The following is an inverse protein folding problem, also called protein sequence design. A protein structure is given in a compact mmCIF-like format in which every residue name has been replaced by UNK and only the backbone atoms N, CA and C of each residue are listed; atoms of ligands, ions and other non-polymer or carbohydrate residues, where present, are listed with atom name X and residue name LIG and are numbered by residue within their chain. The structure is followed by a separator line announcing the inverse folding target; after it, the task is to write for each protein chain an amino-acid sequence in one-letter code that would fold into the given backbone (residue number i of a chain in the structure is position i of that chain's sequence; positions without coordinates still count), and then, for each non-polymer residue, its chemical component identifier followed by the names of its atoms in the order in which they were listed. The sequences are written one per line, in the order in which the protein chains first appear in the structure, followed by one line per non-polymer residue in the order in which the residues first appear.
data_IF_153828618306
#
_entry.id   IF_153828618306
#
_cell.length_a   1.000
_cell.length_b   1.000
_cell.length_c   1.000
_cell.angle_alpha   90.00
_cell.angle_beta   90.00
_cell.angle_gamma   90.00
#
_symmetry.space_group_name_H-M   'P 1'
#
loop_
_entity.id
_entity.type
_entity.pdbx_description
1 polymer ?
#
# COMPACT_ATOMS: atom_id res chain seq x y z
N UNK A 1 -37.63 -10.08 -22.21
CA UNK A 1 -36.61 -11.58 -21.81
C UNK A 1 -36.64 -11.62 -20.94
N UNK A 2 -36.46 -12.61 -20.35
CA UNK A 2 -36.04 -12.97 -19.02
C UNK A 2 -34.69 -12.64 -18.54
N UNK A 3 -34.76 -11.94 -17.24
CA UNK A 3 -33.40 -11.87 -17.28
C UNK A 3 -32.38 -13.16 -16.60
N UNK A 4 -31.56 -13.73 -17.54
CA UNK A 4 -30.71 -14.44 -16.59
C UNK A 4 -30.17 -14.00 -16.08
N UNK A 5 -30.40 -14.36 -14.10
CA UNK A 5 -29.81 -14.43 -12.80
C UNK A 5 -28.92 -14.96 -13.05
N UNK A 6 -27.98 -14.85 -13.08
CA UNK A 6 -26.58 -15.56 -12.88
C UNK A 6 -26.69 -16.39 -11.85
N UNK A 7 -26.53 -17.73 -11.68
CA UNK A 7 -26.67 -19.05 -10.80
C UNK A 7 -25.96 -18.58 -9.48
N UNK A 8 -26.14 -18.17 -8.27
CA UNK A 8 -25.70 -17.70 -6.86
C UNK A 8 -24.34 -19.36 -6.91
N UNK A 9 -23.28 -18.45 -6.76
CA UNK A 9 -22.21 -19.30 -6.03
C UNK A 9 -22.68 -19.99 -4.73
N UNK A 10 -22.60 -21.40 -4.80
CA UNK A 10 -23.12 -22.05 -3.29
C UNK A 10 -21.76 -21.48 -2.36
N UNK A 11 -22.52 -21.40 -1.42
CA UNK A 11 -21.66 -20.83 -0.03
C UNK A 11 -20.50 -21.56 0.82
N UNK A 12 -20.37 -22.96 0.06
CA UNK A 12 -19.19 -23.48 0.38
C UNK A 12 -18.15 -23.61 -0.99
N UNK A 13 -18.37 -22.45 -2.04
CA UNK A 13 -17.00 -22.43 -2.70
C UNK A 13 -15.82 -21.68 -2.23
N UNK A 14 -14.31 -22.26 -2.23
CA UNK A 14 -13.25 -21.87 -2.38
C UNK A 14 -12.99 -20.92 -3.44
N UNK A 15 -11.55 -19.93 -2.71
CA UNK A 15 -11.31 -19.23 -3.77
C UNK A 15 -10.93 -19.68 -4.79
N UNK A 16 -10.39 -21.13 -5.15
CA UNK A 16 -10.06 -21.92 -5.93
C UNK A 16 -11.03 -23.03 -6.35
N UNK A 17 -12.68 -22.44 -6.27
CA UNK A 17 -13.16 -22.74 -7.24
C UNK A 17 -13.40 -22.63 -8.60
N UNK A 18 -14.41 -23.58 -9.31
CA UNK A 18 -13.71 -23.36 -11.13
C UNK A 18 -14.30 -22.04 -11.64
N UNK A 19 -14.91 -21.17 -11.03
CA UNK A 19 -15.20 -20.37 -11.94
C UNK A 19 -14.06 -18.90 -11.23
N UNK A 20 -14.20 -18.77 -10.00
CA UNK A 20 -12.81 -18.03 -9.45
C UNK A 20 -11.34 -17.99 -9.33
N UNK A 21 -11.03 -19.05 -9.56
CA UNK A 21 -9.37 -19.71 -9.52
C UNK A 21 -8.85 -18.83 -10.59
N UNK A 22 -9.07 -18.83 -11.69
CA UNK A 22 -8.37 -17.75 -12.51
C UNK A 22 -8.66 -16.50 -12.44
N UNK A 23 -9.21 -15.74 -12.09
CA UNK A 23 -9.92 -14.56 -11.08
C UNK A 23 -9.08 -14.48 -9.92
N UNK A 24 -8.85 -15.37 -9.49
CA UNK A 24 -7.93 -15.69 -7.45
C UNK A 24 -6.39 -15.72 -8.34
N UNK A 25 -5.91 -16.79 -8.84
CA UNK A 25 -4.24 -16.71 -9.33
C UNK A 25 -3.91 -15.56 -10.25
N UNK A 26 -4.75 -14.76 -11.01
CA UNK A 26 -4.28 -13.51 -12.07
C UNK A 26 -4.39 -12.66 -10.98
N UNK A 27 -5.35 -12.38 -10.36
CA UNK A 27 -5.26 -11.08 -8.99
C UNK A 27 -4.11 -11.03 -8.32
N UNK A 28 -3.50 -12.06 -7.53
CA UNK A 28 -2.49 -12.79 -6.69
C UNK A 28 -1.73 -12.19 -7.66
N UNK A 29 -1.48 -12.99 -8.85
CA UNK A 29 -0.43 -12.72 -9.39
C UNK A 29 -0.21 -11.24 -9.70
N UNK A 30 -1.01 -10.39 -10.16
CA UNK A 30 -1.30 -8.98 -10.25
C UNK A 30 -0.08 -8.21 -8.93
N UNK A 31 -1.27 -8.75 -7.97
CA UNK A 31 -0.35 -7.99 -6.68
C UNK A 31 0.97 -8.46 -6.51
N UNK A 32 1.45 -9.59 -6.50
CA UNK A 32 2.95 -9.90 -6.19
C UNK A 32 3.51 -9.06 -7.68
N UNK A 33 3.28 -9.10 -8.47
CA UNK A 33 4.14 -8.22 -9.35
C UNK A 33 4.49 -6.74 -9.25
N UNK A 34 3.26 -6.30 -8.62
CA UNK A 34 3.29 -4.73 -8.14
C UNK A 34 4.20 -4.97 -7.05
N UNK A 35 4.15 -5.63 -6.11
CA UNK A 35 5.23 -6.25 -4.81
C UNK A 35 6.69 -6.48 -5.16
N UNK A 36 6.88 -7.12 -6.13
CA UNK A 36 7.89 -7.81 -6.79
C UNK A 36 8.54 -5.83 -7.27
N UNK A 37 7.94 -5.51 -8.12
CA UNK A 37 8.52 -4.61 -8.94
C UNK A 37 8.86 -3.19 -7.87
N UNK A 38 7.94 -2.62 -6.93
CA UNK A 38 8.62 -2.08 -5.81
C UNK A 38 9.82 -2.26 -5.07
N UNK A 39 10.08 -3.26 -5.09
CA UNK A 39 11.63 -3.79 -3.97
C UNK A 39 12.57 -3.84 -5.16
N UNK A 40 12.18 -4.98 -6.36
CA UNK A 40 13.37 -4.79 -7.09
C UNK A 40 13.85 -3.48 -7.96
N UNK A 41 12.88 -3.04 -8.04
CA UNK A 41 13.60 -1.61 -8.38
C UNK A 41 14.65 -0.66 -7.50
N UNK A 42 14.19 -0.76 -5.95
CA UNK A 42 15.12 -0.14 -5.20
C UNK A 42 16.29 -0.82 -5.41
N UNK A 43 16.41 -2.10 -5.67
CA UNK A 43 17.91 -2.89 -5.47
C UNK A 43 19.00 -2.22 -6.53
N UNK A 44 17.63 -2.12 -8.43
CA UNK A 44 18.70 -1.89 -9.03
C UNK A 44 19.05 -0.72 -9.52
N UNK A 45 18.49 0.13 -9.13
CA UNK A 45 17.89 2.43 -8.90
C UNK A 45 19.59 2.45 -8.94
N UNK A 46 20.32 1.90 -7.63
CA UNK A 46 21.81 2.56 -7.28
C UNK A 46 22.82 2.59 -8.69
N UNK A 47 22.40 1.00 -9.67
CA UNK A 47 23.22 0.96 -10.06
C UNK A 47 22.62 1.82 -11.92
N UNK A 48 21.64 1.79 -12.12
CA UNK A 48 20.74 2.40 -12.57
C UNK A 48 21.25 3.74 -13.19
N UNK A 49 21.22 4.87 -11.96
CA UNK A 49 21.64 5.82 -11.89
C UNK A 49 23.42 6.10 -11.85
N UNK A 50 24.05 5.45 -11.92
CA UNK A 50 25.92 5.63 -11.83
C UNK A 50 25.99 5.47 -13.76
N UNK A 51 24.71 3.98 -14.66
CA UNK A 51 24.68 3.95 -16.01
C UNK A 51 24.20 4.79 -16.50
N UNK A 52 23.45 5.54 -16.44
CA UNK A 52 22.89 7.00 -17.28
C UNK A 52 23.29 8.07 -16.87
N UNK A 53 24.27 8.27 -15.76
CA UNK A 53 24.63 9.09 -15.02
C UNK A 53 23.82 10.26 -14.49
N UNK A 54 22.75 9.99 -13.73
CA UNK A 54 21.73 10.68 -13.40
C UNK A 54 21.06 10.36 -11.84
N UNK A 55 22.30 10.75 -11.07
CA UNK A 55 22.17 10.83 -9.31
C UNK A 55 21.53 12.05 -8.86
N UNK A 56 21.25 13.29 -9.74
CA UNK A 56 20.15 14.56 -9.96
C UNK A 56 18.98 13.83 -9.98
N UNK A 57 18.08 12.90 -10.82
CA UNK A 57 17.06 12.60 -10.70
C UNK A 57 16.70 11.31 -10.41
N UNK A 58 17.82 11.03 -9.34
CA UNK A 58 17.02 9.83 -8.64
C UNK A 58 15.99 9.67 -7.91
N UNK A 59 16.22 11.04 -6.88
CA UNK A 59 15.00 11.17 -6.45
C UNK A 59 13.56 11.20 -7.13
N UNK A 60 13.48 11.81 -7.93
CA UNK A 60 12.36 11.72 -8.47
C UNK A 60 11.72 10.10 -9.54
N UNK A 61 12.94 9.76 -9.60
CA UNK A 61 12.85 8.23 -10.38
C UNK A 61 12.01 7.65 -9.19
N UNK A 62 12.09 7.78 -7.67
CA UNK A 62 11.26 7.23 -6.50
C UNK A 62 10.07 7.93 -6.22
N UNK A 63 10.10 9.02 -6.05
CA UNK A 63 8.58 9.75 -5.92
C UNK A 63 7.97 10.05 -7.00
N UNK A 64 8.05 9.92 -8.20
CA UNK A 64 7.38 10.06 -9.48
C UNK A 64 6.49 9.17 -9.33
N UNK A 65 6.44 8.02 -9.46
CA UNK A 65 5.44 6.55 -9.21
C UNK A 65 4.72 7.01 -8.40
N UNK A 66 5.12 7.61 -6.79
CA UNK A 66 4.18 7.36 -6.03
C UNK A 66 3.27 8.67 -6.41
N UNK A 67 3.78 9.86 -6.89
CA UNK A 67 2.94 10.76 -6.96
C UNK A 67 1.61 10.85 -8.72
N UNK A 68 1.97 9.96 -9.57
CA UNK A 68 1.45 9.51 -10.04
C UNK A 68 0.58 8.28 -9.95
N UNK A 69 0.49 7.56 -8.97
CA UNK A 69 -0.24 6.19 -8.06
C UNK A 69 -1.43 7.19 -7.69
N UNK A 70 -1.17 8.30 -6.62
CA UNK A 70 -2.18 9.11 -6.03
C UNK A 70 -3.28 9.77 -6.91
N UNK A 71 -2.94 10.59 -7.98
CA UNK A 71 -3.82 10.94 -8.91
C UNK A 71 -4.64 9.33 -9.75
N UNK A 72 -3.97 8.54 -9.97
CA UNK A 72 -4.32 7.17 -10.92
C UNK A 72 -5.40 6.47 -9.82
N UNK A 73 -5.27 6.42 -8.66
CA UNK A 73 -5.93 5.71 -7.55
C UNK A 73 -7.20 6.60 -7.41
N UNK A 74 -7.67 8.06 -7.54
CA UNK A 74 -8.42 8.57 -7.31
C UNK A 74 -9.26 8.06 -9.06
N UNK A 75 -8.64 8.68 -10.15
CA UNK A 75 -9.33 8.14 -11.27
C UNK A 75 -10.00 7.01 -11.55
N UNK A 76 -9.42 6.10 -11.12
CA UNK A 76 -9.95 4.38 -11.08
C UNK A 76 -11.01 4.38 -10.21
N UNK A 77 -11.17 5.22 -8.89
CA UNK A 77 -12.29 5.08 -7.59
C UNK A 77 -13.18 5.30 -8.54
N UNK A 78 -13.15 6.48 -9.09
CA UNK A 78 -14.29 7.66 -10.42
C UNK A 78 -14.57 6.87 -11.25
N UNK A 79 -13.80 5.68 -12.00
CA UNK A 79 -14.36 5.09 -13.56
C UNK A 79 -14.86 3.68 -12.99
N UNK A 80 -14.24 3.13 -11.53
CA UNK A 80 -14.79 1.73 -11.19
C UNK A 80 -16.11 2.21 -10.93
N UNK A 81 -16.64 3.37 -10.07
CA UNK A 81 -18.07 3.80 -9.45
C UNK A 81 -18.68 3.71 -10.77
N UNK A 82 -18.31 4.77 -11.90
CA UNK A 82 -19.38 5.27 -13.18
C UNK A 82 -19.49 3.83 -14.28
N UNK A 83 -18.25 2.86 -14.22
CA UNK A 83 -18.37 2.01 -15.48
C UNK A 83 -18.04 0.40 -15.41
N UNK A 84 -17.82 0.44 -14.08
CA UNK A 84 -17.04 -0.76 -13.63
C UNK A 84 -15.46 -0.58 -13.31
N UNK A 85 -14.93 -2.13 -13.03
CA UNK A 85 -14.02 -1.77 -12.53
C UNK A 85 -12.61 -2.46 -14.06
N UNK A 86 -13.68 -2.85 -15.12
CA UNK A 86 -13.24 -3.43 -16.49
C UNK A 86 -12.08 -2.56 -17.03
N UNK A 87 -12.36 -1.44 -16.91
CA UNK A 87 -11.71 -0.22 -18.06
C UNK A 87 -10.47 -0.14 -17.18
N UNK A 88 -10.53 0.59 -15.66
CA UNK A 88 -9.24 0.49 -15.17
C UNK A 88 -8.01 -0.47 -14.78
N UNK A 89 -8.58 -1.76 -15.20
CA UNK A 89 -7.86 -3.58 -15.08
C UNK A 89 -7.08 -2.69 -16.37
N UNK A 90 -7.64 -2.60 -17.45
CA UNK A 90 -6.96 -2.75 -18.99
C UNK A 90 -6.30 -1.45 -19.11
N UNK A 91 -6.83 -0.68 -18.90
CA UNK A 91 -5.81 0.51 -18.85
C UNK A 91 -4.64 0.85 -18.03
N UNK A 92 -5.26 -0.22 -16.47
CA UNK A 92 -3.66 -0.15 -15.95
C UNK A 92 -2.60 -0.79 -15.92
N UNK A 93 -3.00 -1.96 -16.17
CA UNK A 93 -1.71 -3.07 -16.95
C UNK A 93 -0.79 -2.40 -18.49
N UNK A 94 -1.84 -1.88 -18.83
CA UNK A 94 -1.22 -1.31 -20.10
C UNK A 94 -0.34 -0.12 -19.49
N UNK A 95 -0.96 0.99 -19.28
CA UNK A 95 -0.31 2.04 -18.77
C UNK A 95 1.31 1.46 -17.89
N UNK A 96 0.85 0.35 -16.95
CA UNK A 96 2.26 -0.31 -16.32
C UNK A 96 3.20 -1.10 -17.09
N UNK A 97 2.74 -1.73 -17.94
CA UNK A 97 3.71 -1.98 -18.97
C UNK A 97 4.28 -1.33 -19.93
N UNK A 98 3.69 -0.08 -20.21
CA UNK A 98 4.53 0.66 -21.06
C UNK A 98 5.24 1.64 -20.33
N UNK A 99 4.75 1.89 -19.42
CA UNK A 99 5.65 2.38 -18.21
C UNK A 99 7.43 1.62 -17.98
N UNK A 100 6.62 0.23 -17.72
CA UNK A 100 8.47 -0.90 -17.98
C UNK A 100 8.98 -1.04 -18.67
N UNK A 101 8.49 -0.82 -20.26
CA UNK A 101 9.06 -0.63 -21.38
C UNK A 101 9.59 0.56 -21.34
N UNK A 102 9.23 1.73 -21.19
CA UNK A 102 10.26 2.79 -21.37
C UNK A 102 11.21 3.24 -20.65
N UNK A 103 10.88 2.54 -18.85
CA UNK A 103 11.77 2.53 -18.02
C UNK A 103 13.07 1.68 -18.75
N UNK A 104 12.60 0.36 -18.81
CA UNK A 104 13.91 -0.57 -19.35
C UNK A 104 14.49 -0.68 -20.79
N UNK A 105 13.80 0.40 -21.78
CA UNK A 105 14.47 0.68 -22.72
C UNK A 105 15.36 2.45 -22.58
N UNK A 106 15.23 2.61 -21.59
CA UNK A 106 15.45 4.22 -21.61
C UNK A 106 17.17 4.50 -22.09
N UNK A 107 17.35 5.50 -22.39
CA UNK A 107 19.02 5.89 -22.68
C UNK A 107 19.62 6.79 -21.83
N UNK A 108 18.32 7.20 -21.15
CA UNK A 108 18.81 8.48 -20.53
C UNK A 108 17.96 8.80 -18.93
N UNK A 109 18.53 9.22 -18.02
CA UNK A 109 17.85 9.12 -16.74
C UNK A 109 16.48 9.95 -16.45
N UNK A 110 16.17 11.03 -17.66
CA UNK A 110 15.20 11.74 -17.49
C UNK A 110 13.52 10.91 -18.15
N UNK A 111 14.46 9.95 -19.56
CA UNK A 111 13.88 8.94 -20.10
C UNK A 111 13.09 7.29 -19.18
N UNK A 112 13.89 7.20 -18.11
CA UNK A 112 13.59 6.58 -17.36
C UNK A 112 12.38 6.99 -16.00
N UNK A 113 12.66 8.09 -15.89
CA UNK A 113 12.14 9.35 -15.02
C UNK A 113 10.29 9.04 -15.35
N UNK A 114 10.14 9.32 -16.85
CA UNK A 114 8.94 9.55 -17.92
C UNK A 114 8.22 7.87 -17.39
N UNK A 115 8.98 6.79 -17.80
CA UNK A 115 8.70 5.53 -17.70
C UNK A 115 8.33 5.25 -16.26
N UNK A 116 8.76 5.44 -15.22
CA UNK A 116 8.02 5.40 -13.85
C UNK A 116 7.73 5.90 -13.33
N UNK A 117 6.73 7.46 -13.90
CA UNK A 117 5.72 8.01 -13.61
C UNK A 117 4.50 7.33 -14.36
N UNK A 118 5.00 6.98 -15.88
CA UNK A 118 3.81 6.17 -16.70
C UNK A 118 3.69 4.93 -15.61
N UNK A 119 4.27 4.13 -15.46
CA UNK A 119 4.24 2.57 -14.72
C UNK A 119 3.48 3.41 -13.16
N UNK A 120 4.05 4.74 -12.29
CA UNK A 120 3.31 4.57 -11.58
C UNK A 120 1.46 4.88 -11.77
N UNK A 121 1.44 5.88 -12.43
CA UNK A 121 -0.39 6.01 -12.82
C UNK A 121 -1.10 4.31 -13.42
N UNK A 122 -0.31 3.39 -13.75
CA UNK A 122 -0.80 2.49 -14.23
C UNK A 122 -1.01 1.36 -12.95
N UNK A 123 0.13 1.37 -11.95
CA UNK A 123 -0.08 0.35 -10.55
C UNK A 123 -1.03 1.35 -9.80
N UNK A 124 -1.12 2.82 -9.91
CA UNK A 124 -2.61 3.04 -9.09
C UNK A 124 -3.69 2.67 -9.75
N UNK A 125 -3.69 2.55 -10.86
CA UNK A 125 -5.68 2.06 -12.14
C UNK A 125 -5.40 0.73 -11.40
N UNK A 126 -4.41 -0.19 -11.30
CA UNK A 126 -4.55 -1.73 -10.55
C UNK A 126 -4.96 -1.64 -9.44
N UNK A 127 -4.47 -0.85 -8.41
CA UNK A 127 -4.65 -1.29 -7.23
C UNK A 127 -6.30 -0.98 -6.55
N UNK A 128 -6.66 -0.08 -7.41
CA UNK A 128 -8.00 0.32 -6.40
C UNK A 128 -9.18 -0.40 -7.58
N UNK A 129 -8.53 -1.02 -9.08
CA UNK A 129 -9.52 -2.19 -9.85
C UNK A 129 -9.68 -3.22 -9.20
N UNK A 130 -8.29 -3.78 -8.70
CA UNK A 130 -8.59 -5.08 -7.93
C UNK A 130 -9.16 -5.01 -6.74
N UNK A 131 -9.40 -3.83 -6.18
CA UNK A 131 -9.81 -3.85 -4.60
C UNK A 131 -11.90 -3.78 -5.25
N UNK A 132 -12.18 -3.55 -5.97
CA UNK A 132 -13.66 -3.47 -6.50
C UNK A 132 -13.88 -4.81 -7.54
N UNK A 133 -12.59 -4.89 -7.87
CA UNK A 133 -13.13 -6.69 -8.30
C UNK A 133 -13.28 -7.53 -7.30
N UNK A 134 -12.91 -7.47 -6.45
CA UNK A 134 -13.11 -8.51 -4.92
C UNK A 134 -14.47 -8.09 -4.59
N UNK A 135 -15.18 -6.99 -4.18
CA UNK A 135 -15.98 -6.47 -3.71
C UNK A 135 -17.31 -6.99 -4.71
N UNK A 136 -17.18 -7.15 -5.97
CA UNK A 136 -18.14 -7.56 -7.04
C UNK A 136 -18.30 -8.40 -7.46
N UNK A 137 -17.01 -9.67 -7.67
CA UNK A 137 -16.93 -10.76 -7.81
C UNK A 137 -16.63 -11.77 -7.05
N UNK A 138 -16.24 -11.49 -5.94
CA UNK A 138 -15.97 -12.61 -4.64
C UNK A 138 -17.44 -12.76 -4.00
N UNK A 139 -18.09 -13.64 -3.26
CA UNK A 139 -18.79 -13.52 -2.14
C UNK A 139 -18.67 -13.07 -0.93
N UNK A 140 -19.28 -12.31 0.09
CA UNK A 140 -19.03 -11.36 1.33
C UNK A 140 -17.60 -12.40 2.47
N UNK A 141 -18.50 -14.08 2.09
CA UNK A 141 -17.57 -14.88 2.58
C UNK A 141 -15.80 -14.78 2.49
N UNK A 142 -16.35 -14.45 1.24
CA UNK A 142 -14.89 -14.87 1.03
C UNK A 142 -13.84 -13.80 0.68
N UNK A 143 -14.10 -12.53 0.74
CA UNK A 143 -13.69 -11.17 0.77
C UNK A 143 -12.25 -11.36 1.83
N UNK A 144 -12.68 -11.97 3.25
CA UNK A 144 -11.26 -12.27 4.16
C UNK A 144 -10.36 -13.43 3.82
N UNK A 145 -10.70 -14.15 2.38
CA UNK A 145 -9.38 -15.27 2.61
C UNK A 145 -8.82 -14.56 1.28
N UNK A 146 -9.42 -13.54 0.18
CA UNK A 146 -8.76 -13.04 -0.79
C UNK A 146 -7.78 -12.01 -0.66
N UNK A 147 -8.37 -11.45 0.56
CA UNK A 147 -7.69 -10.43 1.08
C UNK A 147 -6.61 -10.56 2.03
N UNK A 148 -6.51 -11.67 2.17
CA UNK A 148 -5.13 -12.43 2.98
C UNK A 148 -4.67 -12.81 2.08
N UNK A 149 -4.92 -13.64 1.06
CA UNK A 149 -3.75 -13.66 -0.48
C UNK A 149 -3.27 -12.71 -0.88
N UNK A 150 -3.65 -11.24 -1.00
CA UNK A 150 -3.26 -10.47 -1.06
C UNK A 150 -1.97 -9.66 -0.23
N UNK A 151 -2.15 -9.90 0.66
CA UNK A 151 -1.23 -9.81 1.84
C UNK A 151 -0.28 -10.59 1.67
N UNK A 152 -0.65 -11.93 1.77
CA UNK A 152 0.61 -13.50 1.48
C UNK A 152 1.24 -12.90 -0.03
N UNK A 153 0.47 -12.29 -0.91
CA UNK A 153 1.07 -11.69 -2.20
C UNK A 153 2.72 -10.80 -2.45
N UNK A 154 2.46 -10.45 -1.09
CA UNK A 154 3.86 -9.44 -0.46
C UNK A 154 5.02 -9.78 -0.52
N UNK A 155 4.44 -11.42 0.33
CA UNK A 155 5.49 -11.89 0.98
C UNK A 155 6.94 -12.56 0.05
N UNK A 156 6.47 -13.51 -1.03
CA UNK A 156 7.26 -13.88 -1.77
C UNK A 156 8.03 -13.10 -2.28
N UNK A 157 7.31 -11.65 -2.76
CA UNK A 157 8.38 -10.62 -3.49
C UNK A 157 9.64 -10.00 -2.22
N UNK A 158 8.91 -9.63 -1.24
CA UNK A 158 9.35 -9.23 0.10
C UNK A 158 10.94 -10.11 0.18
N UNK A 159 10.70 -11.39 0.34
CA UNK A 159 11.75 -12.54 1.22
C UNK A 159 12.98 -12.67 -0.48
N UNK A 160 12.07 -13.33 -1.82
CA UNK A 160 13.39 -12.78 -2.51
C UNK A 160 13.47 -11.99 -3.60
N UNK A 161 12.72 -11.25 -3.62
CA UNK A 161 12.72 -9.85 -4.65
C UNK A 161 14.17 -9.12 -4.83
N UNK A 162 14.87 -8.85 -3.82
CA UNK A 162 15.85 -7.92 -3.86
C UNK A 162 17.17 -9.18 -4.18
N UNK A 163 16.60 -10.28 -3.62
CA UNK A 163 17.88 -11.33 -4.30
C UNK A 163 17.78 -11.74 -5.73
N UNK A 164 16.90 -11.61 -6.46
CA UNK A 164 15.93 -12.14 -7.99
C UNK A 164 16.98 -10.80 -8.61
N UNK A 165 16.30 -9.48 -7.91
CA UNK A 165 16.96 -8.81 -8.81
C UNK A 165 18.18 -8.26 -8.80
N UNK A 166 18.71 -8.21 -7.99
CA UNK A 166 20.47 -8.48 -7.69
C UNK A 166 21.04 -9.13 -8.79
N UNK A 167 20.04 -10.56 -8.83
CA UNK A 167 21.10 -11.65 -10.02
C UNK A 167 20.92 -10.91 -11.14
N UNK A 168 19.42 -10.60 -11.48
CA UNK A 168 19.09 -10.06 -13.05
C UNK A 168 20.21 -8.52 -13.16
N UNK A 169 20.51 -7.87 -12.40
CA UNK A 169 21.44 -6.72 -12.25
C UNK A 169 22.66 -7.40 -12.52
N UNK A 170 22.95 -8.24 -11.77
CA UNK A 170 24.79 -8.56 -12.19
C UNK A 170 24.41 -9.65 -13.45
N UNK A 171 23.68 -10.50 -13.87
CA UNK A 171 24.21 -11.32 -15.06
C UNK A 171 23.62 -10.84 -16.19
N UNK A 172 22.46 -10.00 -16.57
CA UNK A 172 21.66 -9.81 -17.57
C UNK A 172 21.16 -8.18 -17.22
N UNK A 173 22.10 -7.31 -16.64
CA UNK A 173 21.66 -5.96 -16.80
C UNK A 173 21.02 -5.13 -15.66
N UNK A 174 20.80 -4.24 -15.49
CA UNK A 174 19.64 -3.90 -14.69
C UNK A 174 18.31 -3.37 -15.66
N UNK A 175 18.45 -3.04 -16.89
CA UNK A 175 17.53 -2.90 -17.92
C UNK A 175 16.18 -4.28 -17.72
N UNK A 176 16.92 -5.40 -17.38
CA UNK A 176 16.03 -6.66 -16.95
C UNK A 176 14.58 -6.36 -16.07
N UNK A 177 15.15 -6.18 -14.97
CA UNK A 177 14.35 -5.65 -13.97
C UNK A 177 12.95 -4.85 -14.18
N UNK A 178 13.02 -4.38 -15.18
CA UNK A 178 11.75 -3.37 -15.95
C UNK A 178 11.34 -4.93 -16.83
N UNK A 179 12.53 -4.97 -18.03
CA UNK A 179 11.35 -5.65 -18.79
C UNK A 179 11.16 -7.17 -19.07
N UNK A 180 11.25 -7.45 -17.75
CA UNK A 180 10.82 -9.23 -17.28
C UNK A 180 9.54 -9.03 -16.76
N UNK A 181 9.06 -8.25 -16.48
CA UNK A 181 7.89 -8.12 -15.73
C UNK A 181 6.70 -7.93 -16.45
N UNK A 182 6.38 -7.37 -17.90
CA UNK A 182 5.90 -7.58 -18.80
C UNK A 182 4.85 -9.01 -19.31
N UNK A 183 6.22 -10.01 -19.25
CA UNK A 183 5.98 -11.65 -19.48
C UNK A 183 5.02 -12.02 -18.83
N UNK A 184 4.90 -11.87 -17.50
CA UNK A 184 3.87 -12.11 -16.33
C UNK A 184 2.82 -11.28 -15.78
N UNK A 185 3.01 -9.82 -16.22
CA UNK A 185 1.65 -9.03 -16.12
C UNK A 185 0.50 -9.13 -17.53
N UNK A 186 1.17 -9.80 -18.44
CA UNK A 186 -0.26 -9.51 -19.44
C UNK A 186 -0.71 -11.40 -19.16
N UNK A 187 0.14 -12.44 -19.16
CA UNK A 187 -0.83 -13.43 -18.71
C UNK A 187 -1.65 -13.34 -17.98
N UNK A 188 -1.04 -12.50 -16.28
CA UNK A 188 -1.93 -12.55 -14.85
C UNK A 188 -3.15 -11.39 -15.65
N UNK A 189 -3.26 -10.67 -16.36
CA UNK A 189 -4.56 -10.34 -17.00
C UNK A 189 -5.09 -10.96 -17.83
N UNK A 190 -4.96 -11.39 -18.85
CA UNK A 190 -5.59 -13.10 -19.42
C UNK A 190 -5.94 -13.44 -18.64
N UNK A 191 -5.75 -14.17 -17.58
CA UNK A 191 -6.26 -15.07 -16.90
C UNK A 191 -7.75 -14.77 -15.95
N UNK A 192 -7.37 -13.06 -15.99
CA UNK A 192 -8.59 -12.65 -15.19
C UNK A 192 -9.91 -12.13 -15.96
N UNK A 193 -9.38 -11.84 -17.36
CA UNK A 193 -10.45 -11.86 -18.14
C UNK A 193 -11.91 -12.17 -18.75
N UNK A 194 -11.88 -13.30 -18.41
CA UNK A 194 -13.35 -13.96 -18.32
C UNK A 194 -13.78 -13.61 -17.37
N UNK A 195 -13.47 -13.83 -16.03
CA UNK A 195 -14.48 -13.40 -14.82
C UNK A 195 -14.32 -12.07 -15.29
N UNK A 196 -14.23 -10.78 -15.48
CA UNK A 196 -14.39 -9.38 -15.94
C UNK A 196 -15.18 -9.41 -16.69
N UNK A 197 -15.59 -10.03 -17.55
CA UNK A 197 -16.85 -10.08 -18.50
C UNK A 197 -18.05 -10.24 -17.93
N UNK A 198 -17.82 -11.42 -16.68
CA UNK A 198 -19.19 -11.55 -16.17
C UNK A 198 -19.81 -10.83 -15.13
N UNK A 199 -18.75 -9.70 -15.00
CA UNK A 199 -19.10 -8.37 -14.16
C UNK A 199 -19.70 -7.27 -15.05
N UNK A 200 -21.22 -7.50 -14.41
CA UNK A 200 -22.06 -6.29 -15.06
C UNK A 200 -21.19 -4.76 -15.34
N UNK A 201 -21.99 -4.39 -15.92
CA UNK A 201 -21.89 -2.55 -16.52
C UNK A 201 -21.89 -2.09 -14.89
N UNK A 202 -21.40 -1.32 -14.35
CA UNK A 202 -22.07 -0.40 -13.20
C UNK A 202 -23.26 0.50 -14.11
N UNK A 203 -24.66 0.34 -13.47
CA UNK A 203 -25.69 1.21 -13.78
C UNK A 203 -25.51 2.45 -13.28
N UNK A 204 -24.35 3.26 -13.63
CA UNK A 204 -24.20 4.70 -12.86
C UNK A 204 -25.18 5.01 -14.21
N UNK A 205 -26.17 5.94 -14.07
CA UNK A 205 -26.80 6.90 -14.65
C UNK A 205 -26.57 7.97 -15.16
N UNK A 206 -25.79 8.27 -14.24
CA UNK A 206 -25.41 10.08 -14.42
C UNK A 206 -23.53 10.11 -13.91
N UNK A 207 -23.20 10.91 -14.26
CA UNK A 207 -21.82 11.56 -14.28
C UNK A 207 -21.71 11.53 -12.39
N UNK A 208 -20.08 11.09 -11.90
CA UNK A 208 -19.64 11.42 -10.62
C UNK A 208 -19.79 12.48 -10.41
N UNK A 209 -21.01 12.87 -9.71
CA UNK A 209 -20.36 14.26 -9.09
C UNK A 209 -19.53 14.82 -8.18
N UNK A 210 -19.06 16.22 -8.98
CA UNK A 210 -17.32 16.56 -8.43
C UNK A 210 -16.50 15.77 -8.75
N UNK A 211 -16.63 14.49 -10.06
CA UNK A 211 -15.47 13.92 -10.18
C UNK A 211 -14.03 14.79 -10.79
N UNK A 212 -14.51 15.85 -11.45
CA UNK A 212 -13.48 17.18 -11.58
C UNK A 212 -12.92 18.04 -10.59
N UNK A 213 -13.29 17.85 -9.75
CA UNK A 213 -12.90 18.96 -8.89
C UNK A 213 -12.00 17.65 -8.10
N UNK A 214 -12.57 16.48 -7.66
CA UNK A 214 -11.62 15.82 -7.11
C UNK A 214 -10.00 15.20 -7.44
N UNK A 215 -9.80 14.98 -8.88
CA UNK A 215 -9.13 15.22 -9.99
C UNK A 215 -8.51 16.42 -9.62
N UNK A 216 -9.09 17.29 -10.00
CA UNK A 216 -7.99 18.47 -9.76
C UNK A 216 -7.28 18.49 -7.97
N UNK A 217 -8.03 17.78 -6.09
CA UNK A 217 -7.36 18.14 -5.72
C UNK A 217 -6.65 16.72 -5.61
N UNK A 218 -6.39 15.81 -5.93
CA UNK A 218 -5.79 14.66 -6.64
C UNK A 218 -4.48 15.05 -7.20
N UNK A 219 -4.58 15.77 -8.08
CA UNK A 219 -3.52 16.78 -8.95
C UNK A 219 -2.24 17.47 -7.69
N UNK A 220 -3.27 18.21 -7.18
CA UNK A 220 -2.86 18.93 -5.61
C UNK A 220 -1.87 18.02 -5.27
N UNK A 221 -2.50 17.19 -4.08
CA UNK A 221 -2.10 16.28 -3.64
C UNK A 221 -0.59 15.07 -4.01
N UNK A 222 -0.80 14.93 -5.45
CA UNK A 222 0.72 14.40 -6.22
C UNK A 222 1.44 15.11 -6.41
N UNK A 223 1.46 16.68 -6.79
CA UNK A 223 2.27 17.48 -6.65
C UNK A 223 2.69 17.74 -5.43
N UNK A 224 2.09 17.66 -4.20
CA UNK A 224 2.46 18.09 -3.11
C UNK A 224 3.54 16.76 -2.70
N UNK A 225 2.95 15.89 -2.80
CA UNK A 225 3.62 14.38 -2.81
C UNK A 225 5.38 14.63 -3.71
N UNK A 226 5.26 14.99 -4.65
CA UNK A 226 6.34 14.85 -5.36
C UNK A 226 7.54 15.93 -4.61
N UNK A 227 7.13 17.20 -4.66
CA UNK A 227 7.31 18.14 -3.95
C UNK A 227 7.97 17.76 -2.69
N UNK A 228 7.05 16.94 -1.33
CA UNK A 228 8.03 16.72 -0.82
C UNK A 228 9.09 15.24 -0.60
N UNK A 229 9.45 14.68 -2.30
CA UNK A 229 10.10 13.89 -2.01
C UNK A 229 11.13 14.52 -2.91
N UNK A 230 10.94 15.43 -3.75
CA UNK A 230 12.18 16.26 -3.63
C UNK A 230 12.86 17.24 -3.03
N UNK A 231 11.78 17.82 -1.72
CA UNK A 231 12.43 18.18 -0.72
C UNK A 231 13.30 17.90 0.33
N UNK A 232 12.80 16.72 0.40
CA UNK A 232 13.75 15.44 1.13
C UNK A 232 14.72 15.13 0.85
N UNK A 233 15.34 15.76 -0.43
CA UNK A 233 16.87 15.67 -1.15
C UNK A 233 17.48 16.64 -1.24
N UNK A 234 16.81 17.61 -1.00
CA UNK A 234 17.75 19.26 -0.81
C UNK A 234 18.44 19.70 0.51
N UNK A 235 19.10 19.81 0.71
CA UNK A 235 19.61 21.09 1.82
C UNK A 235 18.95 22.33 2.07
N UNK A 236 19.52 22.90 3.47
CA UNK A 236 19.10 24.44 3.64
C UNK A 236 17.66 24.65 3.33
N UNK A 237 17.86 26.28 2.83
CA UNK A 237 16.26 26.39 3.16
C UNK A 237 15.76 26.27 1.82
N UNK A 238 16.38 25.40 1.28
CA UNK A 238 15.86 25.15 -0.58
C UNK A 238 14.88 23.97 0.24
N UNK A 239 15.20 23.24 0.92
CA UNK A 239 14.38 21.74 1.77
C UNK A 239 13.26 22.04 2.02
N UNK A 240 13.78 22.80 3.27
CA UNK A 240 12.88 23.69 4.37
C UNK A 240 11.22 24.26 3.36
N UNK A 241 11.59 25.29 2.50
CA UNK A 241 10.55 25.63 1.89
C UNK A 241 9.59 24.61 0.69
N UNK A 242 10.40 23.28 0.23
CA UNK A 242 9.57 22.56 -0.40
C UNK A 242 8.76 21.68 0.34
N UNK A 243 9.60 21.16 1.41
CA UNK A 243 8.69 20.33 2.22
C UNK A 243 7.53 21.21 3.53
N UNK A 244 7.46 22.31 3.30
CA UNK A 244 6.87 23.69 3.88
C UNK A 244 5.21 23.30 2.83
N UNK A 245 5.78 23.67 2.08
CA UNK A 245 4.82 24.12 0.54
C UNK A 245 4.01 22.66 0.64
N UNK A 246 4.94 21.65 0.57
CA UNK A 246 4.20 19.95 0.19
C UNK A 246 3.35 19.45 1.49
N UNK A 247 3.65 20.06 2.69
CA UNK A 247 2.64 19.17 3.49
C UNK A 247 1.41 20.29 3.55
N UNK A 248 1.90 21.89 3.65
CA UNK A 248 0.73 22.61 3.46
C UNK A 248 -0.36 22.29 2.03
N UNK A 249 0.26 22.23 1.02
CA UNK A 249 -0.77 20.73 -0.26
C UNK A 249 -0.86 19.94 -0.19
N UNK A 250 -0.52 19.49 0.73
CA UNK A 250 -1.06 17.62 1.49
C UNK A 250 -2.41 18.00 2.48
N UNK A 251 -2.25 19.16 3.79
CA UNK A 251 -3.18 19.26 4.76
C UNK A 251 -4.16 19.75 4.01
N UNK A 252 -4.30 20.70 2.56
CA UNK A 252 -5.12 21.27 1.92
C UNK A 252 -6.29 20.02 1.11
N UNK A 253 -4.99 19.66 0.53
CA UNK A 253 -5.63 18.63 -0.67
C UNK A 253 -6.19 17.25 -0.46
N UNK A 254 -5.85 16.41 0.65
CA UNK A 254 -5.92 15.10 1.62
C UNK A 254 -7.30 14.90 1.94
N UNK A 255 -7.80 15.45 3.19
CA UNK A 255 -9.11 15.77 3.29
C UNK A 255 -10.05 15.88 2.64
N UNK A 256 -9.79 16.44 1.67
CA UNK A 256 -10.90 16.68 0.11
C UNK A 256 -11.08 15.14 -0.32
N UNK A 257 -10.15 14.30 -0.37
CA UNK A 257 -9.44 12.98 -1.19
C UNK A 257 -10.61 11.95 -0.07
N UNK A 258 -10.36 12.59 1.25
CA UNK A 258 -10.92 11.44 1.81
C UNK A 258 -12.11 11.37 2.76
N UNK A 259 -13.04 10.45 2.90
CA UNK A 259 -14.36 10.26 3.31
C UNK A 259 -14.74 11.44 4.27
N UNK A 260 -15.65 11.76 4.06
CA UNK A 260 -16.70 13.16 4.98
C UNK A 260 -16.10 12.59 6.53
N UNK A 261 -15.94 13.53 7.18
CA UNK A 261 -15.81 13.58 8.76
C UNK A 261 -14.05 13.00 9.19
N UNK A 262 -12.98 12.45 7.79
CA UNK A 262 -12.30 11.95 8.34
C UNK A 262 -11.34 12.34 9.67
N UNK A 263 -11.05 13.88 9.24
CA UNK A 263 -10.37 14.53 10.31
C UNK A 263 -10.98 14.73 12.07
N UNK A 264 -12.53 14.18 12.41
CA UNK A 264 -12.58 13.54 13.19
C UNK A 264 -13.17 12.33 13.84
N UNK A 265 -12.57 11.77 13.11
CA UNK A 265 -12.43 10.49 13.38
C UNK A 265 -13.81 9.81 13.54
N UNK A 266 -14.86 10.54 12.22
CA UNK A 266 -16.40 9.66 12.28
C UNK A 266 -16.45 8.70 12.26
N UNK A 267 -17.59 7.64 13.14
CA UNK A 267 -17.35 6.28 13.00
C UNK A 267 -17.72 5.98 11.80
N UNK A 268 -17.80 4.56 11.30
CA UNK A 268 -17.60 3.64 10.08
C UNK A 268 -16.68 4.20 9.26
N UNK A 269 -16.52 4.19 8.07
CA UNK A 269 -15.56 4.75 6.92
C UNK A 269 -14.36 5.54 7.13
N UNK A 270 -15.00 6.50 7.34
CA UNK A 270 -13.89 7.96 7.98
C UNK A 270 -12.78 6.88 8.90
N UNK A 271 -12.71 6.74 10.10
CA UNK A 271 -12.33 5.82 10.63
C UNK A 271 -11.59 4.60 10.42
N UNK A 272 -12.30 3.78 9.20
CA UNK A 272 -11.35 2.69 8.89
C UNK A 272 -10.03 3.07 8.04
N UNK A 273 -10.56 4.46 7.49
CA UNK A 273 -9.52 5.02 5.93
C UNK A 273 -8.10 5.62 7.45
N UNK A 274 -8.52 6.23 8.51
CA UNK A 274 -8.11 6.68 9.05
C UNK A 274 -7.33 5.51 9.77
N UNK A 275 -7.61 4.53 10.57
CA UNK A 275 -7.05 3.46 11.05
C UNK A 275 -6.10 2.65 9.62
N UNK A 276 -5.69 2.70 8.68
CA UNK A 276 -5.59 1.97 7.62
C UNK A 276 -4.10 2.98 7.49
N UNK A 277 -4.20 4.34 7.48
CA UNK A 277 -3.22 5.20 7.71
C UNK A 277 -2.28 5.75 8.61
N UNK A 278 -2.80 5.47 10.08
CA UNK A 278 -2.52 5.19 11.28
C UNK A 278 -1.63 4.35 11.60
N UNK A 279 -1.98 2.78 10.55
CA UNK A 279 -1.25 1.30 10.60
C UNK A 279 0.00 1.65 9.93
N UNK A 280 -0.29 2.21 8.48
CA UNK A 280 0.92 2.55 8.01
C UNK A 280 2.03 3.32 7.96
N UNK A 281 1.51 4.26 8.32
CA UNK A 281 2.59 4.77 9.02
C UNK A 281 3.42 4.71 10.48
N UNK A 282 2.70 4.09 11.48
CA UNK A 282 3.63 3.46 12.23
C UNK A 282 4.66 2.29 11.94
N UNK A 283 4.29 1.71 10.76
CA UNK A 283 4.91 0.07 10.48
C UNK A 283 5.73 0.73 9.66
N UNK A 284 6.08 1.41 8.81
CA UNK A 284 6.33 2.42 7.74
C UNK A 284 7.82 3.13 8.53
N UNK A 285 7.29 3.92 9.04
CA UNK A 285 8.21 4.72 10.16
C UNK A 285 9.41 3.91 10.96
N UNK A 286 8.82 2.90 11.72
CA UNK A 286 9.50 1.80 12.16
C UNK A 286 10.23 0.87 11.25
N UNK A 287 9.68 0.76 10.16
CA UNK A 287 10.88 -0.03 9.03
C UNK A 287 11.95 0.22 8.54
N UNK A 288 12.27 1.63 8.11
CA UNK A 288 13.13 2.16 7.92
C UNK A 288 14.15 2.72 8.77
N UNK A 289 13.85 2.66 10.36
CA UNK A 289 14.74 2.83 11.12
C UNK A 289 15.70 1.75 11.84
N UNK A 290 14.62 0.37 11.53
CA UNK A 290 15.46 -0.74 12.01
C UNK A 290 16.35 -0.79 11.78
N UNK A 291 16.80 -1.46 10.81
CA UNK A 291 17.90 -1.93 10.14
C UNK A 291 19.12 -0.35 10.13
N UNK A 292 18.91 1.02 9.96
CA UNK A 292 19.89 1.58 10.47
C UNK A 292 20.37 1.86 11.60
N UNK A 293 19.35 1.51 12.53
CA UNK A 293 19.62 1.34 13.90
C UNK A 293 20.48 0.36 14.44
N UNK A 294 19.73 -1.15 13.84
CA UNK A 294 20.86 -2.37 14.05
C UNK A 294 22.11 -2.03 13.67
N UNK A 295 22.48 -1.66 12.89
CA UNK A 295 23.53 -1.65 11.75
C UNK A 295 24.58 -1.09 12.81
N UNK A 296 24.33 0.92 13.13
CA UNK A 296 24.84 1.88 13.89
C UNK A 296 25.20 1.18 15.16
N UNK A 297 23.81 0.88 15.84
CA UNK A 297 24.19 0.66 17.38
C UNK A 297 24.47 -0.57 17.90
N UNK A 298 24.24 -1.45 17.10
CA UNK A 298 24.57 -2.92 17.31
C UNK A 298 25.37 -3.51 16.44
N UNK A 299 26.04 -3.16 15.78
CA UNK A 299 27.05 -3.38 14.68
C UNK A 299 27.07 -4.56 14.19
N UNK A 300 25.74 -4.95 13.77
CA UNK A 300 24.66 -5.79 12.57
C UNK A 300 25.53 -5.57 11.09
N UNK A 301 25.53 -6.81 10.38
CA UNK A 301 25.92 -6.61 9.29
C UNK A 301 24.45 -5.96 8.49
N UNK A 302 24.58 -5.37 6.98
CA UNK A 302 23.34 -4.79 6.29
C UNK A 302 22.36 -6.33 6.35
N UNK A 303 22.67 -7.69 5.92
CA UNK A 303 21.97 -8.96 5.87
C UNK A 303 21.41 -9.29 7.42
N UNK A 304 22.14 -9.41 8.28
CA UNK A 304 21.54 -9.56 9.92
C UNK A 304 20.66 -8.75 10.22
N UNK A 305 20.60 -7.52 9.53
CA UNK A 305 19.72 -5.95 9.90
C UNK A 305 18.45 -6.54 8.98
N UNK A 306 18.37 -6.99 7.76
CA UNK A 306 17.46 -7.29 6.61
C UNK A 306 16.71 -8.42 7.16
N UNK A 307 17.33 -9.11 7.73
CA UNK A 307 16.51 -10.08 8.03
C UNK A 307 15.98 -10.47 9.27
N UNK A 308 16.37 -9.43 10.27
CA UNK A 308 14.61 -8.64 11.49
C UNK A 308 13.88 -8.61 10.39
N UNK A 309 13.77 -7.58 9.46
CA UNK A 309 12.86 -7.40 8.61
C UNK A 309 11.96 -8.05 7.95
N UNK A 310 12.53 -9.41 7.77
CA UNK A 310 12.01 -11.04 7.43
C UNK A 310 11.08 -11.51 8.31
N UNK A 311 11.51 -11.74 9.04
CA UNK A 311 10.53 -11.99 10.42
C UNK A 311 9.18 -11.50 10.43
N UNK A 312 9.44 -9.88 10.48
CA UNK A 312 8.35 -9.32 10.35
C UNK A 312 7.17 -9.59 9.03
N UNK A 313 8.05 -9.46 8.12
CA UNK A 313 6.54 -10.29 6.67
C UNK A 313 6.35 -11.35 6.75
N UNK A 314 7.38 -12.41 7.14
CA UNK A 314 7.00 -13.73 7.94
C UNK A 314 5.75 -13.61 8.38
N UNK A 315 6.05 -12.80 9.55
CA UNK A 315 4.76 -12.59 10.89
C UNK A 315 3.20 -11.79 10.52
N UNK A 316 3.53 -11.09 9.45
CA UNK A 316 2.68 -10.39 9.09
C UNK A 316 1.61 -11.64 8.04
N UNK A 317 2.49 -12.46 7.49
CA UNK A 317 1.30 -13.27 6.41
C UNK A 317 1.09 -14.48 7.43
N UNK A 318 1.61 -14.53 8.61
CA UNK A 318 0.93 -15.40 9.63
C UNK A 318 -0.35 -14.70 10.22
N UNK A 319 -0.45 -13.48 10.43
CA UNK A 319 -1.82 -12.54 10.79
C UNK A 319 -2.34 -12.24 10.13
N UNK A 320 -2.29 -12.57 8.67
CA UNK A 320 -2.98 -12.39 7.51
C UNK A 320 -3.80 -13.39 6.83
N UNK A 321 -3.07 -14.78 7.83
CA UNK A 321 -4.24 -16.31 7.31
C UNK A 321 -4.99 -16.60 8.19
N UNK A 322 -4.27 -16.10 10.02
CA UNK A 322 -5.25 -16.02 10.84
C UNK A 322 -6.16 -15.39 10.87
N UNK A 323 -6.16 -13.77 10.27
CA UNK A 323 -7.80 -13.12 10.17
C UNK A 323 -8.65 -14.37 9.09
N UNK A 324 -8.30 -14.17 8.07
CA UNK A 324 -8.95 -15.14 7.04
C UNK A 324 -10.05 -16.24 7.80
N UNK A 325 -9.50 -16.96 8.81
CA UNK A 325 -9.90 -18.05 9.87
C UNK A 325 -10.79 -17.55 10.62
N UNK A 326 -10.70 -16.12 11.46
CA UNK A 326 -11.54 -15.67 12.55
C UNK A 326 -13.32 -15.60 11.97
N UNK A 327 -14.30 -15.75 12.66
CA UNK A 327 -15.55 -15.78 12.14
C UNK A 327 -16.08 -14.16 12.26
N UNK A 328 -17.13 -13.40 11.29
CA UNK A 328 -16.88 -12.26 10.74
C UNK A 328 -17.80 -11.99 11.81
N UNK A 329 -18.93 -12.10 13.61
CA UNK A 329 -19.01 -11.11 14.05
C UNK A 329 -18.20 -10.85 15.28
N UNK A 330 -17.81 -11.65 15.30
CA UNK A 330 -16.38 -11.13 16.65
C UNK A 330 -15.48 -10.19 16.08
N UNK A 331 -15.34 -10.25 14.90
CA UNK A 331 -13.84 -9.65 14.23
C UNK A 331 -13.77 -8.17 13.80
N UNK A 332 -15.42 -7.08 14.07
CA UNK A 332 -15.10 -6.08 13.32
C UNK A 332 -14.52 -4.67 13.94
N UNK A 333 -14.22 -4.61 15.38
CA UNK A 333 -13.90 -3.69 15.72
C UNK A 333 -12.50 -4.13 16.78
N UNK A 334 -12.66 -5.54 17.23
CA UNK A 334 -11.89 -6.56 18.29
C UNK A 334 -10.25 -6.81 17.28
N UNK A 335 -10.61 -7.48 16.00
CA UNK A 335 -9.37 -7.29 15.11
C UNK A 335 -9.00 -5.77 14.52
N UNK A 336 -8.96 -4.90 14.18
CA UNK A 336 -8.57 -3.81 13.90
C UNK A 336 -7.63 -2.96 15.18
N UNK A 337 -8.25 -3.52 16.37
CA UNK A 337 -8.37 -3.35 17.94
C UNK A 337 -6.63 -3.83 18.29
N UNK A 338 -6.84 -5.39 18.20
CA UNK A 338 -5.90 -6.24 18.31
C UNK A 338 -4.48 -6.21 17.80
N UNK A 339 -4.67 -5.73 16.52
CA UNK A 339 -3.60 -5.67 15.50
C UNK A 339 -2.82 -4.32 15.44
N UNK A 340 -3.74 -3.13 15.76
CA UNK A 340 -2.78 -1.74 16.24
C UNK A 340 -2.01 -2.24 17.91
N UNK A 341 -3.16 -2.85 18.49
CA UNK A 341 -2.21 -3.11 19.81
C UNK A 341 -1.15 -3.88 19.43
N UNK A 342 -0.71 -4.89 18.57
CA UNK A 342 0.55 -5.56 18.30
C UNK A 342 1.85 -4.67 17.80
N UNK A 343 0.88 -3.86 16.78
CA UNK A 343 1.79 -3.05 16.63
C UNK A 343 2.27 -2.12 17.20
N UNK A 344 1.83 -1.56 17.93
CA UNK A 344 2.23 -0.82 19.11
C UNK A 344 2.87 -1.13 20.21
N UNK A 345 2.54 -2.19 20.75
CA UNK A 345 3.41 -3.14 21.67
C UNK A 345 4.55 -3.16 20.74
N UNK A 346 4.63 -4.14 19.85
CA UNK A 346 5.61 -4.34 18.82
C UNK A 346 6.42 -3.75 18.42
N UNK A 347 6.28 -2.12 18.07
CA UNK A 347 7.28 -1.33 18.02
C UNK A 347 8.12 -0.08 19.04
N UNK A 348 7.16 -0.13 20.10
CA UNK A 348 7.47 0.05 21.37
C UNK A 348 8.80 -1.06 22.20
N UNK A 349 8.21 -2.26 21.95
CA UNK A 349 9.45 -3.45 21.98
C UNK A 349 10.87 -3.21 20.87
N UNK A 350 10.74 -2.77 20.31
CA UNK A 350 12.07 -2.70 19.04
C UNK A 350 12.61 -1.42 19.77
N UNK A 351 12.22 -0.01 20.04
CA UNK A 351 12.72 0.73 20.92
C UNK A 351 13.25 0.57 22.18
N UNK A 352 13.55 -0.65 22.80
CA UNK A 352 14.02 -1.19 23.92
C UNK A 352 15.53 -1.36 23.31
N UNK A 353 15.48 -2.12 21.96
CA UNK A 353 16.63 -2.64 21.28
C UNK A 353 17.70 -1.89 21.24
N UNK A 354 17.37 -0.08 21.34
CA UNK A 354 17.95 0.83 21.20
C UNK A 354 19.38 0.73 22.52
N UNK A 355 18.57 0.28 23.42
CA UNK A 355 19.62 -0.35 25.17
C UNK A 355 20.78 -1.60 24.77
N UNK A 356 21.92 -1.17 24.59
CA UNK A 356 22.99 -2.20 24.47
C UNK A 356 22.82 -3.23 25.25
N UNK A 357 22.49 -3.47 26.65
CA UNK A 357 22.32 -4.26 27.73
C UNK A 357 21.35 -5.45 27.07
N UNK A 358 20.21 -5.18 26.32
CA UNK A 358 19.38 -6.04 25.75
C UNK A 358 19.15 -6.55 25.22
N UNK A 359 19.30 -8.25 24.32
CA UNK A 359 19.64 -8.92 23.42
C UNK A 359 18.38 -8.56 22.08
N UNK A 360 19.59 -9.16 21.20
CA UNK A 360 19.00 -8.17 19.68
C UNK A 360 17.24 -9.03 19.61
N UNK A 361 17.30 -10.35 19.89
CA UNK A 361 15.93 -10.56 20.19
C UNK A 361 15.02 -10.12 20.55
N UNK A 362 15.10 -9.17 21.33
CA UNK A 362 13.97 -7.88 21.57
C UNK A 362 13.70 -7.57 20.15
N UNK A 363 14.71 -6.85 19.65
CA UNK A 363 14.02 -6.38 17.93
C UNK A 363 13.00 -7.37 17.56
N UNK A 364 14.20 -8.46 17.31
CA UNK A 364 13.51 -9.34 16.11
C UNK A 364 11.76 -9.66 16.78
N UNK A 365 11.83 -9.79 18.05
CA UNK A 365 10.26 -10.23 18.60
C UNK A 365 9.33 -9.44 18.96
N UNK A 366 9.79 -7.77 19.06
CA UNK A 366 8.80 -6.96 18.83
C UNK A 366 8.77 -6.57 17.24
N UNK A 367 9.51 -6.95 16.32
CA UNK A 367 9.05 -6.29 14.89
C UNK A 367 8.25 -7.71 14.42
N UNK A 368 8.36 -8.57 15.22
CA UNK A 368 7.60 -10.43 14.62
C UNK A 368 6.08 -9.98 15.13
N UNK A 369 5.89 -9.02 16.10
CA UNK A 369 4.47 -8.93 17.00
C UNK A 369 4.20 -7.80 16.22
N UNK A 370 4.81 -6.84 15.55
CA UNK A 370 4.27 -5.62 14.83
C UNK A 370 3.96 -6.30 13.40
N UNK A 371 4.65 -7.00 12.87
CA UNK A 371 3.94 -7.69 11.23
C UNK A 371 2.82 -8.80 11.48
N UNK A 372 2.70 -9.32 12.72
CA UNK A 372 1.32 -10.24 13.12
C UNK A 372 0.20 -8.75 12.84
N UNK A 373 0.63 -7.85 13.75
CA UNK A 373 -0.36 -6.86 14.14
C UNK A 373 -1.11 -6.41 12.56
N UNK A 374 0.05 -6.26 11.58
CA UNK A 374 -0.31 -5.48 10.46
C UNK A 374 -1.02 -6.80 9.57
N UNK A 375 -1.07 -7.90 9.90
CA UNK A 375 -1.38 -9.26 9.06
C UNK A 375 -2.61 -9.49 9.50
N UNK A 376 -3.14 -9.16 10.83
CA UNK A 376 -4.46 -9.12 11.53
C UNK A 376 -5.35 -7.53 11.04
N UNK A 377 -5.05 -6.27 10.93
CA UNK A 377 -5.53 -5.25 10.94
C UNK A 377 -5.73 -5.21 9.12
N UNK A 378 -4.54 -5.14 7.95
CA UNK A 378 -4.67 -4.57 6.85
C UNK A 378 -6.05 -5.60 5.83
N UNK A 379 -6.52 -7.07 6.07
CA UNK A 379 -7.06 -7.44 5.39
C UNK A 379 -8.97 -7.10 5.78
N UNK A 380 -8.48 -7.05 7.60
CA UNK A 380 -10.09 -6.61 8.43
C UNK A 380 -10.45 -5.38 7.63
N UNK A 381 -9.38 -4.18 7.49
CA UNK A 381 -10.14 -2.64 6.98
C UNK A 381 -10.13 -2.58 5.78
N UNK A 382 -9.59 -3.33 4.65
CA UNK A 382 -9.85 -3.56 3.50
C UNK A 382 -11.67 -4.15 2.68
N UNK A 383 -11.57 -5.16 3.77
CA UNK A 383 -13.06 -6.01 3.80
C UNK A 383 -14.53 -5.12 4.60
N UNK A 384 -13.92 -4.32 5.73
CA UNK A 384 -14.79 -3.50 6.33
C UNK A 384 -14.82 -1.71 5.44
N UNK A 385 -13.95 -1.71 4.55
CA UNK A 385 -14.37 -1.09 3.67
C UNK A 385 -15.03 -1.33 2.39
N UNK A 386 -15.54 -2.41 1.58
CA UNK A 386 -16.32 -3.09 1.56
C UNK A 386 -17.77 -2.68 1.74
N UNK A 387 -17.43 -3.76 2.96
CA UNK A 387 -19.38 -3.91 3.73
C UNK A 387 -19.67 -2.30 3.86
N UNK A 388 -18.63 -1.36 4.22
CA UNK A 388 -19.18 0.01 4.58
C UNK A 388 -19.83 0.88 3.38
N UNK A 389 -19.17 0.39 2.27
CA UNK A 389 -19.65 1.17 1.04
C UNK A 389 -21.06 0.81 0.45
N UNK A 390 -21.48 2.14 0.13
CA UNK A 390 -22.83 1.65 -0.63
C UNK A 390 -22.62 1.05 -1.71
N UNK A 391 -23.78 0.47 -2.89
CA UNK A 391 -23.42 0.26 -4.04
C UNK A 391 -23.21 1.51 -5.10
N UNK A 392 -22.26 1.09 -5.85
CA UNK A 392 -22.03 2.34 -6.97
C UNK A 392 -20.66 3.39 -5.85
N UNK A 393 -20.14 3.29 -4.86
CA UNK A 393 -19.19 3.96 -4.09
C UNK A 393 -17.87 2.84 -3.71
N UNK A 394 -17.82 1.63 -4.01
CA UNK A 394 -16.21 1.51 -3.64
C UNK A 394 -15.32 1.42 -4.23
N UNK A 395 -15.59 2.14 -5.56
CA UNK A 395 -14.03 2.59 -5.92
C UNK A 395 -14.05 3.29 -5.87
N UNK A 396 -14.70 4.62 -4.98
CA UNK A 396 -14.26 5.89 -4.43
C UNK A 396 -13.62 5.76 -3.14
N UNK A 397 -14.26 4.53 -2.27
CA UNK A 397 -14.13 4.44 -0.65
C UNK A 397 -12.65 3.10 -1.01
N UNK A 398 -12.45 2.54 -2.04
CA UNK A 398 -10.87 1.64 -2.36
C UNK A 398 -10.14 2.72 -2.19
N UNK A 399 -9.85 3.73 -3.12
CA UNK A 399 -9.25 4.36 -3.62
C UNK A 399 -8.64 5.32 -2.10
N UNK A 400 -9.97 6.12 -1.78
CA UNK A 400 -9.68 6.92 -0.30
C UNK A 400 -8.86 5.92 1.10
N UNK A 401 -9.29 4.68 1.04
CA UNK A 401 -8.02 3.77 1.48
C UNK A 401 -6.97 3.29 1.37
N UNK A 402 -6.84 2.94 -0.06
CA UNK A 402 -5.49 3.22 -0.41
C UNK A 402 -4.56 4.68 -0.14
N UNK A 403 -5.22 5.83 -1.02
CA UNK A 403 -4.61 7.07 -0.49
C UNK A 403 -4.59 7.61 0.74
N UNK A 404 -4.87 7.13 1.82
CA UNK A 404 -4.69 7.24 3.24
C UNK A 404 -3.63 6.38 3.48
N UNK A 405 -3.12 5.54 2.84
CA UNK A 405 -2.15 4.67 3.17
C UNK A 405 -0.85 5.01 2.95
N UNK A 406 -1.21 5.78 1.73
CA UNK A 406 0.43 6.24 0.89
C UNK A 406 0.75 7.72 1.52
N UNK A 407 -0.47 8.71 1.61
CA UNK A 407 -0.31 10.43 2.04
C UNK A 407 0.20 9.99 4.19
N UNK A 408 -0.24 8.89 4.47
CA UNK A 408 0.40 8.62 5.89
C UNK A 408 1.71 7.91 5.87
N UNK A 409 2.14 7.63 4.99
CA UNK A 409 2.96 6.61 5.00
C UNK A 409 4.55 7.44 3.91
N UNK A 410 3.84 8.36 3.17
CA UNK A 410 4.91 9.86 2.95
C UNK A 410 4.92 10.67 3.64
N UNK A 411 3.97 11.21 4.80
CA UNK A 411 4.53 11.57 5.53
C UNK A 411 5.10 11.43 6.99
N UNK A 412 5.28 10.08 7.23
CA UNK A 412 6.11 9.43 8.40
C UNK A 412 7.33 9.58 7.97
N UNK A 413 7.81 8.80 6.77
CA UNK A 413 8.66 9.28 6.15
C UNK A 413 9.47 10.32 6.48
N UNK A 414 8.65 11.29 5.87
CA UNK A 414 9.61 12.88 6.11
C UNK A 414 9.94 13.25 7.35
N UNK A 415 8.73 12.78 7.98
CA UNK A 415 9.09 13.48 9.66
C UNK A 415 10.07 12.55 9.89
N UNK A 416 10.27 11.28 9.93
CA UNK A 416 11.38 10.48 10.08
C UNK A 416 12.97 11.00 9.88
N UNK A 417 12.99 11.19 8.63
CA UNK A 417 13.75 11.97 7.76
C UNK A 417 14.07 13.21 8.64
N UNK A 418 13.47 14.17 8.50
CA UNK A 418 13.67 15.11 9.94
C UNK A 418 14.28 15.08 11.14
N UNK A 419 13.65 13.96 12.27
CA UNK A 419 14.16 13.33 13.26
C UNK A 419 15.46 12.99 12.98
N UNK A 420 15.93 12.11 11.83
CA UNK A 420 17.00 11.73 11.92
C UNK A 420 18.36 13.04 11.00
N UNK A 421 17.91 13.78 10.58
CA UNK A 421 18.55 14.58 9.78
C UNK A 421 18.63 16.00 10.94
N UNK A 422 18.43 16.26 12.33
CA UNK A 422 18.03 17.15 13.55
C UNK A 422 19.26 17.04 14.20
N UNK A 423 20.67 15.98 14.31
CA UNK A 423 21.26 16.08 14.61
C UNK A 423 22.96 16.03 13.74
N UNK A 424 23.57 15.87 14.40
CA UNK A 424 25.27 15.76 13.62
C UNK A 424 25.55 14.41 12.46
N UNK A 425 24.28 13.33 13.48
CA UNK A 425 24.42 12.26 12.78
C UNK A 425 23.32 11.58 13.85
N UNK A 426 22.47 10.75 12.94
CA UNK A 426 21.72 10.02 13.84
C UNK A 426 22.38 8.93 15.28
N UNK A 427 21.75 8.73 16.02
CA UNK A 427 22.23 8.19 17.11
C UNK A 427 20.66 7.72 18.05
N UNK A 428 21.17 7.10 19.07
CA UNK A 428 20.32 6.17 19.89
C UNK A 428 18.77 7.28 20.24
N UNK A 429 19.22 8.58 20.30
CA UNK A 429 17.78 9.37 20.84
C UNK A 429 17.00 9.57 19.53
N UNK A 430 17.67 9.41 18.17
CA UNK A 430 16.47 10.01 17.14
C UNK A 430 16.24 8.75 17.12
N UNK A 431 16.51 7.69 17.25
CA UNK A 431 16.21 5.86 16.95
C UNK A 431 15.09 5.86 17.79
N UNK A 432 15.11 6.13 19.08
CA UNK A 432 14.04 6.27 19.97
C UNK A 432 12.89 6.88 19.43
N UNK A 433 13.14 8.38 19.37
CA UNK A 433 12.11 9.14 19.55
C UNK A 433 10.85 8.14 18.02
N UNK A 434 11.74 7.99 16.86
CA UNK A 434 11.10 7.68 15.81
C UNK A 434 10.50 6.82 16.29
N UNK A 435 10.74 5.62 16.86
CA UNK A 435 10.24 4.20 17.15
C UNK A 435 8.84 3.90 18.38
N UNK A 436 9.05 5.50 19.11
CA UNK A 436 8.02 6.13 20.46
C UNK A 436 6.94 6.85 18.92
N UNK A 437 7.15 7.42 17.86
CA UNK A 437 6.67 8.35 17.51
C UNK A 437 5.67 7.46 16.67
N UNK A 438 5.88 6.33 15.84
CA UNK A 438 5.40 5.30 15.38
C UNK A 438 4.74 4.30 16.67
N UNK A 439 5.08 3.83 17.32
CA UNK A 439 4.19 3.11 18.86
C UNK A 439 2.90 4.22 18.89
N UNK A 440 3.25 5.65 19.27
CA UNK A 440 2.28 5.65 19.65
C UNK A 440 0.74 6.61 18.51
N UNK A 441 1.49 6.68 16.98
CA UNK A 441 0.55 6.10 15.82
C UNK A 441 -0.23 5.38 16.21
N UNK A 442 0.10 3.87 16.45
CA UNK A 442 -0.52 2.95 16.35
C UNK A 442 -1.14 3.15 17.45
N UNK A 443 -1.54 3.28 18.43
CA UNK A 443 -2.07 3.75 19.75
C UNK A 443 -2.97 4.21 19.47
N UNK A 444 -2.69 5.16 19.02
CA UNK A 444 -3.81 6.76 18.81
C UNK A 444 -4.69 5.73 17.40
N UNK A 445 -4.76 5.12 16.78
CA UNK A 445 -5.45 4.04 16.21
C UNK A 445 -5.82 3.17 17.06
N UNK A 446 -5.18 2.42 18.00
CA UNK A 446 -5.78 1.28 18.80
C UNK A 446 -6.82 1.80 19.55
N UNK A 447 -6.92 3.56 20.01
CA UNK A 447 -8.00 3.65 20.80
C UNK A 447 -8.87 4.24 19.88
N UNK A 448 -8.82 4.65 18.72
CA UNK A 448 -9.92 4.69 17.94
C UNK A 448 -10.76 3.80 17.26
N UNK A 449 -10.58 2.42 17.24
CA UNK A 449 -10.41 1.52 16.52
C UNK A 449 -12.11 0.85 17.20
N UNK A 450 -12.70 1.55 18.11
CA UNK A 450 -14.12 1.24 18.65
C UNK A 450 -14.91 2.10 17.62
N UNK A 451 -14.61 3.01 16.81
CA UNK A 451 -15.12 3.83 16.31
C UNK A 451 -15.62 3.26 14.74
N UNK A 452 -15.02 2.02 14.28
CA UNK A 452 -15.53 1.15 12.92
C UNK A 452 -16.68 0.62 12.83
N UNK A 453 -17.54 0.71 14.02
CA UNK A 453 -18.75 0.42 14.01
C UNK A 453 -20.53 1.40 14.25
N UNK A 454 -20.33 1.37 13.34
CA UNK A 454 -21.87 2.31 13.21
C UNK A 454 -22.02 2.35 13.86
N UNK A 455 -22.94 3.24 14.96
CA UNK A 455 -23.90 3.07 16.38
C UNK A 455 -25.35 2.38 15.85
N UNK A 456 -25.56 2.13 14.56
CA UNK A 456 -27.08 1.38 14.24
C UNK A 456 -27.21 0.10 14.41
N UNK A 457 -27.84 -0.60 15.05
CA UNK A 457 -28.51 -1.77 15.22
C UNK A 457 -29.00 -2.48 13.76
N UNK A 458 -27.58 -3.25 13.21
CA UNK A 458 -28.20 -4.18 11.98
C UNK A 458 -29.49 -5.15 12.35
N UNK A 459 -30.87 -4.55 12.05
CA UNK A 459 -32.00 -4.93 11.93
C UNK A 459 -31.62 -6.36 11.57
N UNK A 460 -32.03 -7.49 11.53
CA UNK A 460 -32.02 -8.57 11.14
C UNK A 460 -32.91 -8.81 9.73
N UNK A 461 -32.91 -8.64 8.79
CA UNK A 461 -33.94 -8.44 8.05
C UNK A 461 -34.38 -10.27 8.22
N UNK A 462 -35.57 -10.11 8.44
CA UNK A 462 -36.13 -11.56 8.61
C UNK A 462 -36.62 -11.99 7.29
#
# INVERSE_FOLDING_TARGET
MPSTVAPAIPAAAGLFAPRLRAMTVGSVALISLLAFEALAVGTAMPTVARSLDGLALYGIAFGGPFATGVLAMVVSGIWCDARGPRGPMWHGVAWFVVGLLIAGTAPVMSALVVGRAVQGFGSGLLSVALYVIVGQAYPQDLHRRIFAAFAAAWVVPSLVGPAIAGLIVQYLGWRWVFLAVPAVAVPAVLLIHPGLRSLGRSVATSPVAGAAARIGWACGAAVSAALLHIGGQQRGVTALVLIAVAVVGLLVCAPRLLPAGFLRAARGLPTVVGLRGLASAAFVGAEVVIPLMLSRERSLSPTAAGLVLTVGALAWSVGSWLQGRIPVPASRASLPRAGLTCITVGTATVALAVLPELPIMVAVLGWAVAGLGMGLLYPSLSVLTLELSAPGEQGRNSSSLQLGDNLFAATVLALTGAVLAAGSAPGPASYTLTLVMAAGLALLGALLAGRVVTGGSVRPVG
#
